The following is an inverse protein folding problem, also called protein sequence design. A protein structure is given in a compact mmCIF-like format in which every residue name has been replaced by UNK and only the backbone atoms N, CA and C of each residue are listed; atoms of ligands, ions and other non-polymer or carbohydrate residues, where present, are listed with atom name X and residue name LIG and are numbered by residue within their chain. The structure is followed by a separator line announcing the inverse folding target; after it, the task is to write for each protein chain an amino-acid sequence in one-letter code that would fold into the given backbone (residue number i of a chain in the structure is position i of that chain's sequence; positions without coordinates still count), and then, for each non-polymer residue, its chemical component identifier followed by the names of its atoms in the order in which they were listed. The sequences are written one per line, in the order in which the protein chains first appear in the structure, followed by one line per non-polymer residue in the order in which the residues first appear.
data_IF_705241333033
#
_entry.id   IF_705241333033
#
_cell.length_a   1.000
_cell.length_b   1.000
_cell.length_c   1.000
_cell.angle_alpha   90.00
_cell.angle_beta   90.00
_cell.angle_gamma   90.00
#
_symmetry.space_group_name_H-M   'P 1'
#
loop_
_entity.id
_entity.type
_entity.pdbx_description
1 polymer ?
#
# COMPACT_ATOMS: atom_id res chain seq x y z
N UNK A 1 8.95 20.12 18.35
CA UNK A 1 8.26 18.84 18.13
C UNK A 1 8.60 17.40 18.95
N UNK A 2 8.23 16.50 19.69
CA UNK A 2 9.05 15.65 20.36
C UNK A 2 9.48 14.69 18.88
N UNK A 3 10.41 14.14 19.38
CA UNK A 3 10.90 13.51 18.09
C UNK A 3 9.54 12.27 17.81
N UNK A 4 9.18 11.70 17.22
CA UNK A 4 8.60 10.51 16.39
C UNK A 4 8.91 9.67 17.06
N UNK A 5 8.36 8.85 17.90
CA UNK A 5 8.26 7.48 18.17
C UNK A 5 8.72 6.74 17.06
N UNK A 6 9.82 6.04 17.60
CA UNK A 6 10.44 5.07 16.81
C UNK A 6 9.35 3.62 16.85
N UNK A 7 8.57 3.53 15.22
CA UNK A 7 7.70 3.06 14.80
C UNK A 7 7.80 1.34 15.40
N UNK A 8 7.83 0.58 16.53
CA UNK A 8 7.90 -0.41 16.96
C UNK A 8 6.75 -1.09 15.45
N UNK A 9 7.32 -1.51 14.49
CA UNK A 9 6.89 -2.37 13.71
C UNK A 9 6.10 -3.69 14.26
N UNK A 10 7.10 -4.06 14.99
CA UNK A 10 6.64 -5.33 15.91
C UNK A 10 5.50 -5.37 17.02
N UNK A 11 5.11 -4.24 17.34
CA UNK A 11 3.64 -3.64 17.96
C UNK A 11 2.32 -3.07 17.14
N UNK A 12 3.00 -2.44 16.27
CA UNK A 12 2.33 -1.02 16.25
C UNK A 12 1.40 -1.62 14.22
N UNK A 13 2.14 -2.53 13.44
CA UNK A 13 1.33 -2.74 12.61
C UNK A 13 0.10 -4.00 12.11
N UNK A 14 -0.58 -2.91 12.12
CA UNK A 14 -1.64 -3.62 11.91
C UNK A 14 -2.62 -3.84 10.04
N UNK A 15 -2.81 -5.10 9.59
CA UNK A 15 -3.46 -4.95 8.43
C UNK A 15 -4.68 -4.08 8.74
N UNK A 16 -5.67 -3.07 7.82
CA UNK A 16 -6.96 -2.80 7.59
C UNK A 16 -7.18 -2.85 6.08
N UNK A 17 -9.06 -2.39 6.41
CA UNK A 17 -9.39 -2.21 5.05
C UNK A 17 -9.56 -1.05 4.74
N UNK A 18 -9.11 -0.63 3.48
CA UNK A 18 -9.20 0.41 2.59
C UNK A 18 -10.54 0.51 2.00
N UNK A 19 -11.77 1.01 1.67
CA UNK A 19 -12.53 1.88 0.64
C UNK A 19 -12.78 2.52 0.49
N UNK A 20 -13.31 2.84 -0.81
CA UNK A 20 -13.28 3.98 -1.95
C UNK A 20 -14.52 4.14 -1.82
N UNK A 21 -15.48 5.55 -2.28
CA UNK A 21 -16.75 5.32 -2.95
C UNK A 21 -16.51 6.26 -3.89
N UNK A 22 -17.10 6.28 -4.61
CA UNK A 22 -17.90 7.36 -5.50
C UNK A 22 -19.40 7.02 -5.74
N UNK A 23 -20.12 8.39 -6.46
CA UNK A 23 -21.23 7.75 -7.08
C UNK A 23 -21.37 9.12 -7.38
N UNK A 24 -23.41 10.01 -8.04
CA UNK A 24 -23.82 10.53 -8.23
C UNK A 24 -23.60 11.88 -7.61
N UNK A 25 -23.75 13.19 -8.34
CA UNK A 25 -23.94 14.17 -7.59
C UNK A 25 -25.36 14.63 -7.11
N UNK A 26 -25.34 15.54 -6.16
CA UNK A 26 -26.45 15.78 -5.40
C UNK A 26 -27.95 16.27 -5.70
N UNK A 27 -27.03 17.16 -7.19
CA UNK A 27 -28.10 17.44 -8.38
C UNK A 27 -28.52 16.28 -10.00
N UNK A 28 -28.13 15.34 -9.29
CA UNK A 28 -27.89 14.56 -10.30
C UNK A 28 -29.31 13.97 -10.40
N UNK A 29 -30.51 13.51 -10.95
CA UNK A 29 -31.99 13.10 -10.97
C UNK A 29 -32.36 11.65 -10.39
N UNK A 30 -31.09 11.11 -10.63
CA UNK A 30 -31.11 9.72 -9.99
C UNK A 30 -30.38 9.43 -8.78
N UNK A 31 -30.03 10.36 -8.13
CA UNK A 31 -29.80 10.89 -6.96
C UNK A 31 -30.39 11.47 -6.01
N UNK A 32 -31.13 12.43 -6.71
CA UNK A 32 -32.19 13.49 -5.88
C UNK A 32 -33.48 12.44 -5.73
N UNK A 33 -34.08 12.00 -6.78
CA UNK A 33 -34.80 11.38 -6.14
C UNK A 33 -34.60 9.93 -5.53
N UNK A 34 -33.84 9.72 -4.70
CA UNK A 34 -33.45 8.51 -3.92
C UNK A 34 -32.64 8.69 -2.66
N UNK A 35 -32.30 9.83 -2.51
CA UNK A 35 -31.34 10.47 -1.63
C UNK A 35 -31.58 9.96 -0.24
N UNK A 36 -32.74 9.60 0.66
CA UNK A 36 -32.47 8.92 1.51
C UNK A 36 -32.55 7.25 1.86
N UNK A 37 -32.76 7.07 0.57
CA UNK A 37 -32.84 5.63 0.32
C UNK A 37 -31.31 4.78 0.15
N UNK A 38 -30.58 5.86 -0.57
CA UNK A 38 -29.35 5.74 -0.80
C UNK A 38 -28.63 5.49 0.70
N UNK A 39 -28.81 7.06 1.16
CA UNK A 39 -28.29 7.19 2.72
C UNK A 39 -28.31 5.90 3.40
N UNK A 40 -29.55 5.53 3.55
CA UNK A 40 -29.81 4.40 4.50
C UNK A 40 -29.19 2.79 3.99
N UNK A 41 -29.11 2.69 2.43
CA UNK A 41 -28.24 1.23 1.81
C UNK A 41 -27.06 1.69 2.79
N UNK A 42 -26.26 2.60 2.11
CA UNK A 42 -24.86 3.18 2.42
C UNK A 42 -24.95 2.60 4.12
N UNK A 43 -25.78 3.09 4.75
CA UNK A 43 -25.44 3.05 6.63
C UNK A 43 -25.67 1.27 6.39
N UNK A 44 -26.50 0.71 6.32
CA UNK A 44 -26.77 -0.52 6.13
C UNK A 44 -25.34 -1.14 5.72
N UNK A 45 -24.86 -1.15 4.67
CA UNK A 45 -23.73 -1.48 4.04
C UNK A 45 -22.50 -1.59 4.94
N UNK A 46 -21.91 -0.26 5.34
CA UNK A 46 -21.42 0.34 6.39
C UNK A 46 -21.48 -0.67 7.61
N UNK A 47 -22.34 -0.46 8.19
CA UNK A 47 -22.89 -1.11 9.56
C UNK A 47 -22.57 -3.06 9.14
N UNK A 48 -22.83 -3.74 7.97
CA UNK A 48 -22.58 -4.99 7.34
C UNK A 48 -20.73 -5.24 7.62
N UNK A 49 -20.37 -3.96 6.94
CA UNK A 49 -18.49 -3.93 7.18
C UNK A 49 -17.82 -4.04 8.38
N UNK A 50 -18.65 -2.99 9.64
CA UNK A 50 -18.35 -3.38 10.25
C UNK A 50 -18.77 -4.61 11.65
N UNK A 51 -19.78 -5.08 11.36
CA UNK A 51 -19.65 -6.51 11.64
C UNK A 51 -19.08 -7.62 11.21
N UNK A 52 -18.56 -7.86 10.01
CA UNK A 52 -17.60 -8.62 9.16
C UNK A 52 -16.44 -8.15 9.75
N UNK A 53 -16.01 -7.10 10.27
CA UNK A 53 -14.53 -6.46 9.99
C UNK A 53 -14.39 -7.04 11.91
N UNK A 54 -15.97 -6.53 12.97
CA UNK A 54 -15.64 -6.93 14.23
C UNK A 54 -15.18 -8.24 14.34
N UNK A 55 -15.85 -8.98 13.67
CA UNK A 55 -15.09 -10.88 13.89
C UNK A 55 -13.83 -10.85 14.06
N UNK A 56 -12.73 -9.98 13.10
CA UNK A 56 -11.40 -10.05 12.77
C UNK A 56 -10.78 -8.52 13.92
N UNK A 57 -11.45 -8.26 15.11
CA UNK A 57 -11.08 -6.77 15.42
C UNK A 57 -9.67 -7.30 16.16
N UNK A 58 -8.98 -7.63 16.55
CA UNK A 58 -7.83 -8.03 16.91
C UNK A 58 -6.67 -8.62 15.84
N UNK A 59 -7.01 -8.32 14.97
CA UNK A 59 -6.13 -8.82 13.79
C UNK A 59 -6.06 -7.26 12.65
N UNK A 60 -6.65 -6.64 13.08
CA UNK A 60 -6.69 -5.27 12.01
C UNK A 60 -6.74 -3.85 12.65
N UNK A 61 -6.04 -2.83 12.38
CA UNK A 61 -6.28 -1.48 12.56
C UNK A 61 -7.89 -0.72 12.04
N UNK A 62 -7.83 0.68 12.16
CA UNK A 62 -8.82 0.82 11.94
C UNK A 62 -9.45 1.06 10.18
N UNK A 63 -10.76 1.00 10.58
CA UNK A 63 -11.52 0.96 9.11
C UNK A 63 -10.99 2.30 8.58
N UNK A 64 -11.11 2.51 7.21
CA UNK A 64 -10.37 3.71 6.59
C UNK A 64 -11.39 3.93 5.11
N UNK A 65 -12.31 5.02 5.02
CA UNK A 65 -12.56 5.57 3.67
C UNK A 65 -11.92 6.92 3.00
N UNK A 66 -11.89 6.33 1.61
CA UNK A 66 -11.33 7.32 0.41
C UNK A 66 -12.53 7.77 -0.23
N UNK A 67 -12.12 9.04 -0.39
CA UNK A 67 -13.88 9.72 -1.11
C UNK A 67 -12.85 11.22 -1.94
N UNK A 68 -13.54 11.36 -2.99
CA UNK A 68 -13.08 12.46 -3.40
C UNK A 68 -14.12 14.17 -3.03
N UNK A 69 -14.96 13.77 -1.89
CA UNK A 69 -15.46 14.76 -1.12
C UNK A 69 -16.55 15.30 -2.12
N UNK A 70 -16.89 14.91 -3.33
CA UNK A 70 -17.96 15.34 -4.54
C UNK A 70 -19.17 15.20 -3.44
N UNK A 71 -19.88 16.31 -3.83
CA UNK A 71 -21.02 16.63 -3.25
C UNK A 71 -22.17 15.84 -3.87
N UNK A 72 -22.90 15.16 -2.61
CA UNK A 72 -23.84 14.53 -3.12
C UNK A 72 -23.45 12.55 -2.33
N UNK A 73 -23.51 11.72 -2.71
CA UNK A 73 -22.77 10.41 -2.48
C UNK A 73 -21.47 10.56 -1.55
N UNK A 74 -20.41 10.95 -2.11
CA UNK A 74 -19.26 10.74 -1.42
C UNK A 74 -19.40 11.69 -0.19
N UNK A 75 -20.05 12.82 0.01
CA UNK A 75 -19.92 13.56 1.55
C UNK A 75 -20.96 12.65 2.26
N UNK A 76 -22.13 12.54 1.93
CA UNK A 76 -22.76 11.43 2.75
C UNK A 76 -22.30 9.81 3.22
N UNK A 77 -21.32 9.44 2.53
CA UNK A 77 -20.62 8.40 3.28
C UNK A 77 -19.47 8.82 3.93
N UNK A 78 -18.94 9.92 3.71
CA UNK A 78 -17.74 10.28 4.52
C UNK A 78 -18.54 10.82 6.04
N UNK A 79 -19.54 11.41 6.03
CA UNK A 79 -20.34 11.42 7.67
C UNK A 79 -20.48 10.16 7.79
N UNK A 80 -20.90 9.10 7.17
CA UNK A 80 -21.11 8.57 7.70
C UNK A 80 -19.97 7.19 8.59
N UNK A 81 -19.26 7.37 7.73
CA UNK A 81 -17.63 7.00 7.92
C UNK A 81 -17.16 7.47 9.14
N UNK A 82 -17.06 9.22 9.35
CA UNK A 82 -16.88 9.33 10.69
C UNK A 82 -17.76 9.49 11.77
N UNK A 83 -18.88 9.46 11.67
CA UNK A 83 -19.80 8.85 13.25
C UNK A 83 -19.60 7.14 13.83
N UNK A 84 -19.23 6.35 12.79
CA UNK A 84 -18.56 5.07 13.15
C UNK A 84 -16.85 4.63 13.57
N UNK A 85 -16.46 6.01 13.36
CA UNK A 85 -14.97 6.34 14.14
C UNK A 85 -13.76 6.34 13.00
N UNK A 86 -14.39 5.55 11.38
CA UNK A 86 -13.70 5.63 10.56
C UNK A 86 -12.99 6.33 10.01
N UNK A 87 -11.27 5.92 10.22
CA UNK A 87 -10.22 6.80 9.17
C UNK A 87 -11.00 7.39 7.86
N UNK A 88 -10.86 8.85 7.60
CA UNK A 88 -11.36 8.98 6.06
C UNK A 88 -10.16 10.62 5.81
N UNK A 89 -9.61 9.49 4.47
CA UNK A 89 -8.47 9.73 3.70
C UNK A 89 -9.40 11.07 2.42
N UNK A 90 -9.25 11.83 1.97
CA UNK A 90 -9.24 12.45 1.22
C UNK A 90 -8.82 12.85 0.24
N UNK A 91 -8.28 12.85 -1.26
CA UNK A 91 -7.49 12.94 -2.03
C UNK A 91 -7.86 14.07 -3.03
N UNK A 92 -7.84 15.26 -2.69
CA UNK A 92 -9.07 16.44 -3.00
C UNK A 92 -8.23 16.48 -4.65
N UNK A 93 -9.39 16.47 -5.48
CA UNK A 93 -8.86 17.04 -7.08
C UNK A 93 -7.93 18.38 -7.25
N UNK A 94 -8.47 19.16 -5.78
CA UNK A 94 -7.87 20.45 -5.83
C UNK A 94 -7.80 20.97 -4.81
N UNK A 95 -6.82 21.57 -4.48
CA UNK A 95 -6.68 22.65 -2.94
C UNK A 95 -8.32 23.19 -2.42
N UNK A 96 -7.80 22.46 -0.93
CA UNK A 96 -9.46 22.49 0.00
C UNK A 96 -10.43 23.20 -0.11
N UNK A 97 -9.63 24.35 -0.26
CA UNK A 97 -10.16 25.91 -0.43
C UNK A 97 -11.55 25.74 -1.94
N UNK A 98 -10.51 25.62 -2.75
CA UNK A 98 -11.26 25.60 -4.50
C UNK A 98 -11.94 24.40 -4.23
N UNK A 99 -11.93 23.02 -3.94
CA UNK A 99 -12.57 22.41 -3.79
C UNK A 99 -13.57 22.42 -3.15
N UNK A 100 -13.85 23.09 -1.54
CA UNK A 100 -14.59 23.54 -1.36
C UNK A 100 -15.72 24.56 -1.72
N UNK A 101 -15.19 25.94 -2.55
CA UNK A 101 -15.75 26.45 -3.41
C UNK A 101 -16.85 25.60 -4.71
N UNK A 102 -16.17 24.61 -5.42
CA UNK A 102 -16.60 24.22 -6.19
C UNK A 102 -17.52 23.37 -5.88
N UNK A 103 -17.82 22.40 -4.79
CA UNK A 103 -18.59 21.60 -3.96
C UNK A 103 -19.95 22.79 -3.74
N UNK A 104 -19.43 23.83 -3.02
CA UNK A 104 -20.89 24.51 -2.37
C UNK A 104 -21.96 24.98 -3.83
N UNK A 105 -21.57 24.86 -4.78
CA UNK A 105 -22.30 25.39 -5.68
C UNK A 105 -22.49 26.82 -5.46
N UNK A 106 -21.82 28.05 -5.27
CA UNK A 106 -21.91 29.34 -5.20
C UNK A 106 -23.22 29.39 -6.78
N UNK A 107 -23.75 30.71 -6.29
CA UNK A 107 -24.59 31.29 -7.49
C UNK A 107 -23.87 32.67 -7.55
N UNK A 108 -23.05 33.41 -7.34
CA UNK A 108 -22.66 34.39 -7.79
C UNK A 108 -21.25 34.25 -7.22
N UNK A 109 -20.37 35.29 -8.56
CA UNK A 109 -19.09 35.51 -8.67
C UNK A 109 -18.56 35.96 -6.79
N UNK A 110 -19.31 37.02 -6.16
CA UNK A 110 -18.50 37.31 -4.94
C UNK A 110 -18.36 35.90 -4.35
N UNK A 111 -19.50 34.89 -4.25
CA UNK A 111 -19.13 33.96 -2.76
C UNK A 111 -18.26 32.78 -3.77
N UNK A 112 -18.03 33.02 -4.87
CA UNK A 112 -17.56 31.84 -5.12
C UNK A 112 -15.98 32.47 -4.73
N UNK A 113 -15.58 33.75 -5.35
CA UNK A 113 -14.41 34.38 -4.86
C UNK A 113 -13.90 34.22 -3.57
N UNK A 114 -15.01 34.72 -2.29
CA UNK A 114 -14.52 34.32 -1.13
C UNK A 114 -14.78 33.22 -0.64
N UNK A 115 -15.04 32.10 -1.21
CA UNK A 115 -14.75 30.76 -0.98
C UNK A 115 -13.37 29.82 -1.57
N UNK A 116 -12.98 30.70 -2.31
CA UNK A 116 -11.76 29.86 -2.37
C UNK A 116 -10.72 30.69 -2.12
N UNK A 117 -11.00 32.37 -1.05
CA UNK A 117 -9.87 32.36 -0.24
C UNK A 117 -10.01 32.00 1.27
N UNK A 118 -11.77 31.03 1.44
CA UNK A 118 -11.24 30.43 2.68
C UNK A 118 -12.24 31.72 3.63
N UNK A 119 -12.63 31.97 2.63
CA UNK A 119 -13.74 33.21 3.39
C UNK A 119 -15.23 32.66 3.34
N UNK A 120 -16.37 32.70 4.38
CA UNK A 120 -17.39 32.53 4.42
C UNK A 120 -18.72 33.49 3.13
N UNK A 121 -19.64 32.40 2.48
CA UNK A 121 -20.13 33.12 1.48
C UNK A 121 -21.31 33.81 2.16
N UNK A 122 -21.76 34.81 1.65
CA UNK A 122 -23.08 35.47 1.77
C UNK A 122 -24.43 34.66 1.69
N UNK A 123 -24.82 33.75 0.54
CA UNK A 123 -25.23 33.01 0.62
C UNK A 123 -25.67 32.20 1.34
N UNK A 124 -26.74 32.10 2.24
CA UNK A 124 -27.20 30.86 3.12
C UNK A 124 -26.81 29.39 2.50
N UNK A 125 -27.55 29.09 1.75
CA UNK A 125 -27.28 27.65 0.95
C UNK A 125 -26.15 27.24 0.74
N UNK A 126 -25.00 28.30 -0.21
CA UNK A 126 -24.12 28.09 -0.76
C UNK A 126 -23.24 27.88 0.93
N UNK A 127 -23.56 28.43 1.80
CA UNK A 127 -22.33 28.81 3.27
C UNK A 127 -23.13 27.22 4.09
N UNK A 128 -24.04 27.22 4.07
CA UNK A 128 -24.44 25.88 4.26
C UNK A 128 -23.24 24.71 4.32
N UNK A 129 -23.77 24.67 2.80
CA UNK A 129 -23.17 23.27 2.14
C UNK A 129 -21.31 23.63 2.31
N UNK A 130 -21.09 24.74 2.26
CA UNK A 130 -19.54 25.01 2.84
C UNK A 130 -18.66 24.62 4.01
N UNK A 131 -20.32 24.82 5.15
CA UNK A 131 -19.77 24.51 6.48
C UNK A 131 -19.65 23.16 7.07
N UNK A 132 -20.34 22.11 5.95
CA UNK A 132 -20.53 21.04 5.73
C UNK A 132 -19.25 20.36 5.54
N UNK A 133 -18.73 20.66 4.53
CA UNK A 133 -17.29 20.52 3.32
C UNK A 133 -16.44 20.63 4.52
N UNK A 134 -15.82 22.01 5.92
CA UNK A 134 -15.26 22.25 6.52
C UNK A 134 -15.15 21.07 7.44
N UNK A 135 -16.34 21.03 8.13
CA UNK A 135 -16.72 19.97 9.51
C UNK A 135 -16.31 18.63 8.90
N UNK A 136 -16.59 18.35 7.52
CA UNK A 136 -15.51 17.16 7.21
C UNK A 136 -14.34 16.91 7.20
N UNK A 137 -13.53 18.04 6.43
CA UNK A 137 -12.33 17.73 6.59
C UNK A 137 -11.77 18.40 7.49
N UNK A 138 -11.77 19.18 8.80
CA UNK A 138 -11.66 19.40 9.50
C UNK A 138 -11.23 18.20 10.49
N UNK A 139 -11.85 16.83 9.84
CA UNK A 139 -11.56 15.28 10.65
C UNK A 139 -10.64 14.63 9.85
N UNK A 140 -10.49 14.76 8.59
CA UNK A 140 -10.37 14.15 7.64
C UNK A 140 -8.75 14.42 7.39
N UNK A 141 -7.73 13.38 6.77
CA UNK A 141 -6.71 13.12 6.18
C UNK A 141 -6.53 13.92 4.00
N UNK A 142 -5.89 15.13 4.40
CA UNK A 142 -6.23 15.70 3.07
C UNK A 142 -4.71 15.44 2.27
N UNK A 143 -5.06 14.85 1.00
CA UNK A 143 -4.11 15.06 -0.03
C UNK A 143 -4.79 15.78 -1.21
N UNK A 144 -3.99 17.50 -1.22
CA UNK A 144 -4.67 18.19 -2.11
C UNK A 144 -3.82 18.28 -3.56
N UNK A 145 -4.57 18.16 -4.69
CA UNK A 145 -4.21 18.18 -5.78
C UNK A 145 -4.18 19.80 -6.79
N UNK A 146 -3.49 20.95 -5.63
CA UNK A 146 -3.38 22.24 -5.99
C UNK A 146 -2.68 22.47 -6.89
N UNK A 147 -1.89 21.85 -7.89
CA UNK A 147 -0.98 22.50 -8.86
C UNK A 147 -1.50 23.46 -10.15
N UNK A 148 -2.72 22.91 -10.12
CA UNK A 148 -3.80 23.90 -10.69
C UNK A 148 -4.58 25.25 -10.63
N UNK A 149 -4.81 25.11 -9.28
CA UNK A 149 -5.87 25.63 -8.74
C UNK A 149 -6.40 26.92 -9.35
N UNK A 150 -5.07 27.64 -9.66
CA UNK A 150 -4.77 28.73 -10.22
C UNK A 150 -5.48 29.01 -11.58
N UNK A 151 -5.34 27.95 -12.34
CA UNK A 151 -6.34 27.84 -13.94
C UNK A 151 -7.48 27.42 -13.57
N UNK A 152 -7.86 26.61 -13.04
CA UNK A 152 -9.28 26.17 -12.58
C UNK A 152 -9.80 27.53 -11.70
N UNK A 153 -9.62 27.85 -10.55
CA UNK A 153 -9.99 29.25 -10.33
C UNK A 153 -10.62 30.42 -11.29
N UNK A 154 -9.82 30.79 -12.02
CA UNK A 154 -9.88 31.44 -13.01
C UNK A 154 -10.90 31.27 -13.83
N UNK A 155 -11.61 30.18 -14.16
CA UNK A 155 -12.12 29.73 -15.01
C UNK A 155 -13.83 29.24 -14.56
N UNK A 156 -13.80 29.16 -13.26
CA UNK A 156 -14.78 29.13 -12.40
C UNK A 156 -14.87 30.11 -12.52
N UNK A 157 -14.67 31.38 -12.13
CA UNK A 157 -14.96 32.81 -12.20
C UNK A 157 -15.36 33.36 -12.89
N UNK A 158 -14.43 32.84 -14.53
CA UNK A 158 -14.88 33.35 -15.58
C UNK A 158 -16.51 32.67 -16.09
N UNK A 159 -16.94 31.29 -15.92
CA UNK A 159 -18.25 30.72 -15.96
C UNK A 159 -19.25 31.50 -15.23
N UNK A 160 -19.10 32.25 -13.59
CA UNK A 160 -19.48 32.77 -13.28
C UNK A 160 -20.21 33.86 -13.54
N UNK A 161 -18.97 34.88 -14.15
CA UNK A 161 -19.12 36.05 -14.83
C UNK A 161 -19.68 35.85 -16.10
N UNK A 162 -19.70 35.44 -16.97
CA UNK A 162 -20.77 35.22 -18.12
C UNK A 162 -21.09 33.71 -18.38
N UNK A 163 -22.34 33.61 -17.80
CA UNK A 163 -23.03 31.99 -17.62
C UNK A 163 -23.00 31.57 -19.10
N UNK A 164 -23.01 32.79 -20.17
CA UNK A 164 -23.27 32.52 -21.80
C UNK A 164 -22.05 31.85 -22.03
N UNK A 165 -20.99 32.44 -21.77
CA UNK A 165 -19.41 32.14 -22.32
C UNK A 165 -19.43 30.17 -22.57
N UNK A 166 -19.98 29.46 -23.20
CA UNK A 166 -20.27 28.31 -23.69
C UNK A 166 -18.44 27.56 -23.77
N UNK A 167 -17.79 28.16 -24.40
CA UNK A 167 -15.78 28.01 -24.07
C UNK A 167 -15.58 28.32 -22.99
N UNK A 168 -15.75 28.83 -22.06
CA UNK A 168 -15.08 28.54 -20.51
C UNK A 168 -15.94 28.05 -19.92
N UNK A 169 -17.00 27.47 -19.62
CA UNK A 169 -18.10 26.62 -19.16
C UNK A 169 -17.55 25.15 -19.77
N UNK A 170 -16.85 25.11 -20.98
CA UNK A 170 -16.16 23.71 -21.25
C UNK A 170 -14.65 23.64 -21.26
N UNK A 171 -13.94 24.76 -21.15
CA UNK A 171 -12.67 24.49 -20.68
C UNK A 171 -12.32 24.37 -19.00
N UNK A 172 -13.32 24.95 -18.06
CA UNK A 172 -13.98 24.36 -16.92
C UNK A 172 -14.33 23.27 -16.59
N UNK A 173 -15.38 22.74 -17.23
CA UNK A 173 -15.69 21.42 -17.16
C UNK A 173 -14.69 20.09 -17.55
N UNK A 174 -14.35 20.13 -18.75
CA UNK A 174 -12.90 18.98 -18.79
C UNK A 174 -11.42 19.73 -17.76
N UNK A 175 -11.10 20.61 -17.40
CA UNK A 175 -10.22 20.83 -16.67
C UNK A 175 -10.58 20.10 -15.14
N UNK A 176 -11.77 20.02 -15.07
CA UNK A 176 -12.38 19.99 -13.40
C UNK A 176 -12.26 18.35 -13.71
N UNK A 177 -12.97 17.96 -14.92
CA UNK A 177 -12.92 15.89 -15.04
C UNK A 177 -11.64 15.35 -15.15
N UNK A 178 -10.51 15.93 -15.26
CA UNK A 178 -9.07 15.58 -15.73
C UNK A 178 -8.50 15.02 -14.28
N UNK A 179 -8.47 16.53 -13.63
CA UNK A 179 -8.63 16.71 -12.15
C UNK A 179 -9.24 15.31 -11.09
N UNK A 180 -10.45 15.54 -11.51
CA UNK A 180 -10.87 14.63 -10.78
C UNK A 180 -10.33 13.07 -11.17
N UNK A 181 -10.62 12.73 -12.64
CA UNK A 181 -10.06 11.30 -12.82
C UNK A 181 -8.50 11.42 -12.03
N UNK A 182 -7.83 12.03 -12.05
CA UNK A 182 -6.22 11.87 -11.57
C UNK A 182 -6.49 11.32 -9.99
N UNK A 183 -7.42 12.63 -9.13
CA UNK A 183 -7.49 12.21 -7.50
C UNK A 183 -8.43 11.00 -7.83
N UNK A 184 -9.41 10.45 -8.29
CA UNK A 184 -10.08 9.19 -8.64
C UNK A 184 -9.25 7.87 -8.81
N UNK A 185 -7.96 8.27 -9.56
CA UNK A 185 -6.80 7.51 -9.58
C UNK A 185 -5.87 6.92 -8.34
N UNK A 186 -5.63 8.26 -7.74
CA UNK A 186 -4.85 8.18 -6.20
C UNK A 186 -5.93 7.61 -5.48
N UNK A 187 -7.03 7.34 -5.27
CA UNK A 187 -7.74 6.96 -4.22
C UNK A 187 -7.60 5.23 -4.61
N UNK A 188 -8.15 5.03 -5.91
CA UNK A 188 -8.05 3.75 -6.59
C UNK A 188 -7.34 2.69 -5.85
N UNK A 189 -6.12 3.22 -6.38
CA UNK A 189 -4.16 2.65 -5.86
C UNK A 189 -4.05 2.16 -4.44
N UNK A 190 -4.96 3.02 -3.23
CA UNK A 190 -5.47 2.95 -2.32
C UNK A 190 -5.99 2.07 -1.54
N UNK A 191 -7.28 1.38 -2.16
CA UNK A 191 -8.87 0.98 -2.21
C UNK A 191 -8.69 -0.72 -2.67
N UNK A 192 -9.14 -1.24 -1.29
CA UNK A 192 -9.46 -2.55 -1.64
C UNK A 192 -10.71 -3.30 -1.90
N UNK A 193 -11.41 -1.96 -2.21
CA UNK A 193 -12.60 -2.03 -2.21
C UNK A 193 -13.76 -0.92 -2.73
N UNK A 194 -13.81 -0.90 -3.94
CA UNK A 194 -14.51 0.48 -4.49
C UNK A 194 -16.01 0.41 -4.25
N UNK A 195 -16.91 1.50 -3.35
CA UNK A 195 -18.34 1.12 -3.38
C UNK A 195 -18.70 2.49 -4.34
N UNK A 196 -19.46 2.07 -5.33
CA UNK A 196 -19.87 3.05 -6.61
C UNK A 196 -21.89 3.10 -6.37
N UNK A 197 -22.17 4.68 -6.12
CA UNK A 197 -23.69 4.33 -6.62
C UNK A 197 -24.14 5.03 -7.77
N UNK A 198 -24.51 4.18 -8.68
CA UNK A 198 -24.38 4.24 -10.04
C UNK A 198 -25.40 3.79 -10.85
N UNK A 199 -25.46 4.31 -11.99
CA UNK A 199 -27.32 3.90 -12.72
C UNK A 199 -26.82 2.85 -13.81
N UNK A 200 -25.41 2.63 -14.02
CA UNK A 200 -25.09 2.04 -15.07
C UNK A 200 -24.58 2.95 -16.30
N UNK A 201 -25.22 3.92 -16.42
CA UNK A 201 -25.26 4.78 -17.74
C UNK A 201 -23.67 5.27 -17.61
N UNK A 202 -23.44 4.98 -18.85
CA UNK A 202 -21.84 5.56 -19.61
C UNK A 202 -21.90 7.32 -19.27
N UNK A 203 -20.76 7.77 -18.30
CA UNK A 203 -20.84 9.22 -18.42
C UNK A 203 -19.59 9.46 -20.04
N UNK A 204 -19.64 10.27 -20.23
CA UNK A 204 -18.56 10.84 -21.44
C UNK A 204 -17.73 11.36 -21.18
N UNK A 205 -17.45 11.60 -19.60
CA UNK A 205 -16.41 12.35 -19.39
C UNK A 205 -15.79 11.83 -18.58
N UNK A 206 -14.08 12.19 -18.32
CA UNK A 206 -13.01 11.64 -17.46
C UNK A 206 -13.79 11.63 -16.14
N UNK A 207 -13.59 11.29 -15.17
CA UNK A 207 -13.18 11.41 -13.63
C UNK A 207 -14.89 11.20 -12.95
N UNK A 208 -15.94 11.09 -13.97
CA UNK A 208 -17.34 10.62 -13.83
C UNK A 208 -17.42 9.41 -13.53
N UNK A 209 -18.55 8.88 -12.34
CA UNK A 209 -18.45 7.56 -11.67
C UNK A 209 -18.71 6.18 -12.81
N UNK A 210 -18.85 6.50 -13.86
CA UNK A 210 -18.63 5.25 -14.59
C UNK A 210 -17.11 5.50 -14.93
N UNK A 211 -16.29 5.98 -15.22
CA UNK A 211 -15.10 6.47 -15.72
C UNK A 211 -14.43 5.92 -14.49
N UNK A 212 -14.39 6.46 -12.83
CA UNK A 212 -14.10 6.06 -11.90
C UNK A 212 -14.02 4.13 -11.76
N UNK A 213 -15.33 3.66 -11.85
CA UNK A 213 -15.81 2.28 -12.20
C UNK A 213 -15.03 1.29 -13.00
N UNK A 214 -15.17 1.64 -14.56
CA UNK A 214 -14.17 1.20 -15.36
C UNK A 214 -12.38 1.18 -14.91
N UNK A 215 -11.95 2.38 -14.69
CA UNK A 215 -10.81 2.50 -14.27
C UNK A 215 -10.12 1.37 -12.80
N UNK A 216 -11.07 1.34 -12.13
CA UNK A 216 -11.18 0.46 -10.59
C UNK A 216 -10.68 -0.72 -11.22
N UNK A 217 -11.89 -0.95 -12.07
CA UNK A 217 -11.94 -2.53 -12.73
C UNK A 217 -10.62 -3.59 -13.52
N UNK A 218 -10.44 -2.01 -14.52
CA UNK A 218 -8.74 -2.23 -15.28
C UNK A 218 -7.69 -2.24 -14.37
N UNK A 219 -7.44 -1.87 -12.93
CA UNK A 219 -6.56 -1.61 -12.31
C UNK A 219 -6.76 -3.05 -11.16
N UNK A 220 -7.65 -4.04 -11.27
CA UNK A 220 -7.83 -5.10 -10.39
C UNK A 220 -8.69 -4.90 -9.49
N UNK A 221 -8.75 -3.71 -8.90
CA UNK A 221 -9.94 -3.00 -7.78
C UNK A 221 -11.09 -3.37 -7.69
N UNK A 222 -11.71 -4.71 -7.05
CA UNK A 222 -13.26 -4.82 -6.89
C UNK A 222 -13.88 -3.67 -7.02
N UNK A 223 -15.37 -3.93 -7.26
CA UNK A 223 -16.16 -2.32 -7.18
C UNK A 223 -17.25 -3.08 -6.86
N UNK A 224 -18.14 -2.74 -5.39
CA UNK A 224 -19.38 -3.06 -5.33
C UNK A 224 -20.50 -2.03 -5.92
N UNK A 225 -21.18 -1.87 -6.84
CA UNK A 225 -22.51 -1.53 -6.97
C UNK A 225 -23.51 -1.40 -6.54
N UNK A 226 -24.39 0.12 -6.43
CA UNK A 226 -25.06 0.26 -5.47
C UNK A 226 -26.18 0.68 -6.73
N UNK A 227 -27.34 0.13 -7.36
CA UNK A 227 -28.41 0.95 -7.97
C UNK A 227 -28.86 1.94 -7.44
N UNK A 228 -29.19 3.25 -7.46
CA UNK A 228 -29.64 4.38 -7.35
C UNK A 228 -31.11 4.17 -7.16
N UNK A 229 -31.80 3.28 -8.06
CA UNK A 229 -33.50 3.29 -8.30
C UNK A 229 -33.62 2.25 -7.31
N UNK A 230 -32.53 1.24 -6.95
CA UNK A 230 -32.90 0.29 -5.95
C UNK A 230 -31.79 -0.20 -5.58
N UNK A 231 -31.59 0.82 -4.00
CA UNK A 231 -30.39 0.81 -3.14
C UNK A 231 -29.60 -0.33 -2.22
N UNK A 232 -30.83 -0.94 -2.10
CA UNK A 232 -31.11 -2.29 -1.29
C UNK A 232 -30.69 -3.72 -2.25
N UNK A 233 -30.28 -3.10 -3.62
CA UNK A 233 -29.60 -4.37 -4.52
C UNK A 233 -28.54 -3.81 -4.97
N UNK A 234 -27.46 -4.53 -4.69
CA UNK A 234 -25.76 -4.38 -4.63
C UNK A 234 -24.83 -5.97 -5.37
N UNK A 235 -24.06 -4.88 -5.92
CA UNK A 235 -23.07 -6.76 -6.28
C UNK A 235 -22.16 -5.89 -6.60
N UNK A 236 -21.20 -7.47 -6.28
CA UNK A 236 -19.35 -6.98 -6.72
C UNK A 236 -18.98 -6.96 -8.22
N UNK A 237 -18.70 -6.27 -9.04
CA UNK A 237 -18.21 -6.86 -10.24
C UNK A 237 -16.45 -6.90 -9.73
N UNK A 238 -15.45 -7.98 -10.35
CA UNK A 238 -14.15 -8.15 -10.00
C UNK A 238 -13.55 -8.05 -11.61
N UNK A 239 -14.41 -7.78 -13.14
CA UNK A 239 -13.44 -7.23 -14.28
C UNK A 239 -14.81 -6.57 -14.67
N UNK A 240 -13.56 -6.05 -15.80
CA UNK A 240 -14.13 -5.03 -16.64
C UNK A 240 -15.55 -5.66 -18.21
N UNK A 241 -15.02 -6.70 -18.29
CA UNK A 241 -16.23 -7.61 -18.95
C UNK A 241 -17.57 -7.56 -18.15
N UNK A 242 -17.67 -7.47 -16.98
CA UNK A 242 -19.16 -7.79 -16.16
C UNK A 242 -19.87 -6.57 -15.88
N UNK A 243 -19.37 -5.61 -16.48
CA UNK A 243 -19.92 -4.33 -17.10
C UNK A 243 -21.10 -4.17 -18.42
N UNK A 244 -20.85 -5.44 -19.38
CA UNK A 244 -21.34 -5.44 -19.91
C UNK A 244 -22.79 -6.48 -20.10
N UNK A 245 -23.03 -7.26 -18.59
CA UNK A 245 -23.69 -7.82 -18.73
C UNK A 245 -24.81 -7.06 -18.18
N UNK A 246 -26.40 -7.72 -18.48
CA UNK A 246 -27.50 -7.25 -17.72
C UNK A 246 -27.28 -7.53 -16.31
N UNK A 247 -27.64 -6.14 -15.67
CA UNK A 247 -27.74 -6.29 -13.75
C UNK A 247 -28.81 -6.82 -13.91
N UNK A 248 -28.93 -8.06 -12.57
CA UNK A 248 -29.96 -8.39 -12.37
C UNK A 248 -31.25 -9.03 -12.65
N UNK A 249 -30.95 -10.20 -13.86
CA UNK A 249 -31.26 -11.21 -14.23
C UNK A 249 -30.68 -12.70 -14.07
N UNK A 250 -29.50 -12.93 -13.78
CA UNK A 250 -29.02 -14.05 -13.44
C UNK A 250 -28.91 -14.53 -12.09
N UNK A 251 -29.26 -14.30 -11.11
CA UNK A 251 -29.12 -14.19 -9.51
C UNK A 251 -30.18 -13.93 -8.32
N UNK A 252 -31.33 -13.64 -9.07
CA UNK A 252 -32.48 -13.10 -8.12
C UNK A 252 -32.23 -11.76 -7.28
N UNK A 253 -31.17 -11.23 -7.34
CA UNK A 253 -31.08 -9.60 -6.77
C UNK A 253 -30.68 -9.64 -5.29
N UNK A 254 -30.28 -10.74 -4.97
CA UNK A 254 -29.99 -11.27 -3.63
C UNK A 254 -28.11 -10.16 -3.72
N UNK A 255 -27.67 -9.19 -2.27
CA UNK A 255 -26.14 -8.89 -2.51
C UNK A 255 -25.49 -9.95 -2.13
N UNK A 256 -24.50 -10.24 -2.67
CA UNK A 256 -23.25 -11.01 -2.82
C UNK A 256 -22.63 -11.07 -1.28
N UNK A 257 -22.60 -11.39 -0.19
CA UNK A 257 -22.70 -11.14 0.89
C UNK A 257 -20.54 -12.06 1.15
N UNK A 258 -21.04 -12.97 0.32
CA UNK A 258 -20.23 -14.49 0.73
C UNK A 258 -18.67 -13.59 0.03
N UNK A 259 -18.96 -13.02 -1.08
CA UNK A 259 -17.92 -12.38 -2.10
C UNK A 259 -17.41 -10.81 -1.15
N UNK A 260 -18.29 -9.92 -0.62
CA UNK A 260 -18.14 -9.31 0.56
C UNK A 260 -16.91 -9.73 1.68
N UNK A 261 -17.62 -10.44 2.09
CA UNK A 261 -16.99 -11.02 3.49
C UNK A 261 -15.24 -11.99 3.01
N UNK A 262 -15.32 -11.79 1.97
CA UNK A 262 -13.86 -13.00 1.48
C UNK A 262 -13.56 -11.70 0.98
N UNK A 263 -13.27 -10.72 0.39
CA UNK A 263 -12.82 -9.19 0.46
C UNK A 263 -12.27 -8.52 1.55
N UNK A 264 -12.81 -8.48 2.51
CA UNK A 264 -12.92 -7.72 3.75
C UNK A 264 -12.11 -8.36 4.74
N UNK A 265 -12.13 -10.17 4.76
CA UNK A 265 -11.21 -11.20 5.64
C UNK A 265 -9.79 -10.80 4.68
N UNK A 266 -9.71 -10.97 3.59
CA UNK A 266 -8.48 -10.59 2.94
C UNK A 266 -7.25 -9.68 3.19
N UNK A 267 -7.95 -8.02 3.36
CA UNK A 267 -7.74 -7.12 3.96
C UNK A 267 -7.07 -7.02 4.64
N UNK A 268 -8.18 -7.48 6.40
CA UNK A 268 -8.07 -7.56 7.57
C UNK A 268 -7.18 -8.75 7.58
N UNK A 269 -7.35 -9.73 7.54
CA UNK A 269 -6.05 -11.22 8.01
C UNK A 269 -5.07 -11.18 6.77
N UNK A 270 -3.85 -11.35 7.42
CA UNK A 270 -2.67 -11.88 6.65
C UNK A 270 -2.62 -12.86 7.11
N UNK A 271 -2.66 -14.16 6.35
CA UNK A 271 -2.35 -15.70 6.44
C UNK A 271 -1.00 -16.37 7.35
N UNK A 272 -0.75 -16.36 8.25
CA UNK A 272 0.37 -17.14 8.75
C UNK A 272 1.46 -16.02 8.61
N UNK A 273 1.32 -14.98 9.06
CA UNK A 273 1.44 -13.58 9.62
C UNK A 273 1.52 -13.83 11.40
N UNK A 274 2.77 -12.97 11.96
CA UNK A 274 2.69 -12.84 13.25
C UNK A 274 3.61 -11.68 13.89
N UNK A 275 3.69 -11.70 14.65
CA UNK A 275 4.39 -10.17 15.37
C UNK A 275 5.63 -11.25 15.75
N UNK A 276 5.79 -12.30 16.43
CA UNK A 276 6.68 -13.34 16.78
C UNK A 276 7.74 -13.42 15.26
N UNK A 277 7.14 -13.76 14.18
CA UNK A 277 8.04 -13.98 13.07
C UNK A 277 9.20 -12.88 12.72
N UNK A 278 8.69 -11.61 13.14
CA UNK A 278 9.83 -10.30 13.43
C UNK A 278 10.65 -10.37 14.93
N UNK A 279 10.05 -10.65 15.58
CA UNK A 279 11.27 -10.61 16.72
C UNK A 279 12.35 -11.98 17.05
N UNK A 280 12.07 -12.54 16.08
CA UNK A 280 13.09 -13.67 15.80
C UNK A 280 14.34 -12.93 14.73
N UNK A 281 14.66 -12.20 14.24
CA UNK A 281 14.49 -11.80 13.69
C UNK A 281 15.96 -10.42 14.29
N UNK A 282 16.95 -10.69 14.91
CA UNK A 282 17.65 -10.07 16.06
C UNK A 282 18.75 -9.13 14.75
N UNK A 283 18.30 -7.59 14.84
CA UNK A 283 19.97 -7.19 13.73
C UNK A 283 20.84 -7.21 14.58
N UNK A 284 21.76 -7.14 13.85
CA UNK A 284 23.57 -7.22 14.87
C UNK A 284 24.25 -6.26 13.25
N UNK A 285 24.89 -5.23 14.38
CA UNK A 285 26.04 -4.42 13.86
C UNK A 285 27.52 -5.09 13.12
N UNK A 286 27.39 -5.96 13.36
CA UNK A 286 28.44 -7.29 12.47
C UNK A 286 28.03 -8.66 12.36
N UNK A 287 29.00 -8.94 10.85
CA UNK A 287 29.26 -10.46 10.79
C UNK A 287 29.77 -11.29 11.23
N UNK A 288 29.69 -12.19 11.57
CA UNK A 288 29.84 -13.06 12.22
C UNK A 288 31.29 -14.04 11.65
N UNK A 289 32.54 -14.21 12.34
CA UNK A 289 33.74 -14.55 11.89
C UNK A 289 33.82 -15.98 11.57
N UNK A 290 32.61 -16.93 12.18
CA UNK A 290 32.19 -18.22 11.76
C UNK A 290 31.80 -18.37 10.52
N UNK A 291 30.76 -17.56 10.01
CA UNK A 291 30.36 -17.77 8.55
C UNK A 291 31.28 -16.60 7.48
N UNK A 292 32.64 -16.48 7.28
CA UNK A 292 33.70 -15.78 7.02
C UNK A 292 34.10 -16.56 5.49
N UNK A 293 34.55 -18.05 5.35
CA UNK A 293 34.65 -18.81 4.44
C UNK A 293 34.37 -17.94 3.24
N UNK A 294 32.92 -18.32 2.77
CA UNK A 294 32.62 -17.73 1.38
C UNK A 294 33.26 -16.27 1.18
N UNK A 295 33.38 -15.15 2.08
CA UNK A 295 33.80 -13.83 1.76
C UNK A 295 35.05 -14.05 1.82
N UNK A 296 36.64 -15.17 2.40
CA UNK A 296 37.69 -15.28 1.77
C UNK A 296 37.93 -15.84 0.73
N UNK A 297 36.98 -16.53 -0.05
CA UNK A 297 36.93 -17.17 -1.22
C UNK A 297 36.47 -15.76 -2.39
N UNK A 298 35.60 -15.13 -1.91
CA UNK A 298 35.28 -13.55 -2.74
C UNK A 298 36.32 -12.77 -2.42
N UNK A 299 37.36 -12.17 -1.31
CA UNK A 299 38.70 -11.55 -1.63
C UNK A 299 39.66 -12.26 -2.22
N UNK A 300 39.98 -13.63 -2.12
CA UNK A 300 40.61 -13.95 -3.17
C UNK A 300 40.61 -14.02 -4.48
N UNK A 301 39.66 -14.51 -5.09
CA UNK A 301 39.04 -14.35 -6.37
C UNK A 301 38.20 -13.23 -7.19
N UNK A 302 37.85 -12.12 -6.12
CA UNK A 302 37.37 -11.19 -6.73
C UNK A 302 37.87 -9.81 -6.61
N UNK A 303 39.17 -9.76 -6.31
CA UNK A 303 39.83 -8.32 -6.88
C UNK A 303 39.80 -7.69 -5.74
N UNK A 304 38.98 -7.41 -4.76
CA UNK A 304 38.89 -6.27 -3.77
C UNK A 304 39.48 -6.75 -2.51
N UNK A 305 40.84 -6.49 -2.91
CA UNK A 305 41.87 -6.45 -2.30
C UNK A 305 42.64 -7.61 -1.19
N UNK A 306 43.80 -7.48 -0.44
CA UNK A 306 44.68 -8.79 0.35
C UNK A 306 43.83 -9.37 0.79
N UNK A 307 44.86 -10.65 0.78
CA UNK A 307 44.38 -11.76 1.08
C UNK A 307 44.02 -11.74 2.94
N UNK A 308 44.60 -11.29 3.44
CA UNK A 308 44.66 -11.29 5.07
C UNK A 308 43.61 -9.90 5.26
N UNK A 309 42.77 -9.11 4.72
CA UNK A 309 41.80 -8.17 5.59
C UNK A 309 40.82 -8.91 6.20
N UNK A 310 40.43 -7.94 6.96
CA UNK A 310 39.16 -8.03 7.77
C UNK A 310 37.70 -8.92 6.98
N UNK A 311 37.57 -10.12 7.73
CA UNK A 311 36.46 -10.61 7.23
C UNK A 311 35.02 -10.49 7.49
N UNK A 312 35.49 -9.31 8.82
CA UNK A 312 33.89 -8.68 9.32
C UNK A 312 33.44 -7.95 8.33
N UNK A 313 32.27 -7.49 8.03
CA UNK A 313 31.54 -6.78 7.69
C UNK A 313 30.77 -5.75 9.00
N UNK A 314 31.16 -4.23 8.82
CA UNK A 314 30.09 -3.51 9.67
C UNK A 314 28.81 -3.12 9.05
N UNK A 315 27.69 -3.28 9.84
CA UNK A 315 26.28 -2.94 8.72
C UNK A 315 26.05 -1.69 9.36
N UNK A 316 25.09 -1.22 8.17
CA UNK A 316 24.98 0.39 8.99
C UNK A 316 24.08 0.43 10.14
N UNK A 317 23.89 0.80 11.45
CA UNK A 317 22.64 1.02 12.21
C UNK A 317 21.47 1.43 11.48
N UNK A 318 19.84 0.94 11.82
CA UNK A 318 18.73 1.34 11.55
C UNK A 318 18.65 2.99 11.72
N UNK A 319 19.27 3.51 12.53
CA UNK A 319 19.18 4.77 13.23
C UNK A 319 20.40 5.55 12.88
N UNK A 320 21.39 5.15 11.93
CA UNK A 320 22.15 5.89 11.21
C UNK A 320 21.88 6.00 10.16
N UNK A 321 21.25 5.69 9.14
CA UNK A 321 21.00 5.31 7.99
C UNK A 321 20.75 6.58 7.35
N UNK A 322 19.61 7.36 7.93
CA UNK A 322 18.81 8.72 7.41
C UNK A 322 19.77 9.86 7.78
N UNK A 323 21.23 9.58 8.31
CA UNK A 323 22.08 10.54 8.33
C UNK A 323 23.63 9.96 7.33
N UNK A 324 23.58 8.98 7.23
CA UNK A 324 24.40 8.08 6.85
C UNK A 324 24.81 8.08 4.85
N UNK A 325 24.42 6.63 4.80
CA UNK A 325 24.08 6.53 3.53
C UNK A 325 23.12 7.04 2.62
N UNK A 326 22.12 7.36 3.48
CA UNK A 326 20.93 8.09 2.74
C UNK A 326 20.45 9.51 3.01
N UNK A 327 21.51 10.09 3.45
CA UNK A 327 21.77 11.61 3.71
C UNK A 327 21.40 12.24 2.94
N UNK A 328 22.07 12.31 1.90
CA UNK A 328 21.76 13.00 -0.06
C UNK A 328 19.79 12.65 -0.31
N UNK A 329 19.52 11.44 0.14
CA UNK A 329 17.90 11.12 -0.46
C UNK A 329 17.24 12.20 0.48
N UNK A 330 17.43 12.19 2.04
CA UNK A 330 16.39 12.82 3.20
C UNK A 330 16.57 13.95 2.54
N UNK A 331 17.88 14.95 1.86
CA UNK A 331 18.17 16.21 1.58
C UNK A 331 17.44 16.65 0.77
N UNK A 332 17.16 15.56 -0.35
CA UNK A 332 16.58 15.66 -1.65
C UNK A 332 14.92 16.00 -1.08
N UNK A 333 14.41 15.31 -0.52
CA UNK A 333 13.06 14.90 0.10
C UNK A 333 12.81 16.06 0.78
N UNK A 334 13.59 16.84 1.33
CA UNK A 334 13.49 18.21 2.13
C UNK A 334 13.35 19.30 1.34
N UNK A 335 13.56 19.33 0.36
CA UNK A 335 14.04 20.76 -0.42
C UNK A 335 13.31 20.31 -1.74
N UNK A 336 12.19 18.99 -1.62
CA UNK A 336 11.38 18.90 -3.00
C UNK A 336 10.26 19.97 -3.25
N UNK A 337 10.22 21.23 -4.11
CA UNK A 337 9.22 21.61 -4.60
C UNK A 337 7.84 21.03 -4.10
N UNK A 338 6.97 21.40 -3.22
CA UNK A 338 5.68 21.01 -3.23
C UNK A 338 5.80 20.11 -2.15
N UNK A 339 6.89 19.77 -2.08
CA UNK A 339 6.78 18.00 -1.16
C UNK A 339 6.07 18.32 0.01
N UNK A 340 6.09 17.44 0.75
CA UNK A 340 5.15 17.41 2.56
C UNK A 340 6.17 16.56 3.05
N UNK A 341 6.57 17.71 4.29
CA UNK A 341 7.67 17.42 4.84
C UNK A 341 7.58 15.99 5.64
N UNK A 342 6.07 15.87 6.62
CA UNK A 342 5.93 14.29 6.66
C UNK A 342 5.84 13.05 6.12
N UNK A 343 5.80 13.67 4.74
CA UNK A 343 6.05 12.12 4.21
C UNK A 343 8.32 11.97 4.49
N UNK A 344 8.59 13.26 4.06
CA UNK A 344 10.32 13.32 4.30
C UNK A 344 10.83 12.76 5.81
N UNK A 345 9.33 13.38 6.58
CA UNK A 345 9.83 12.58 8.19
C UNK A 345 9.57 11.52 8.23
N UNK A 346 8.60 10.19 7.73
CA UNK A 346 8.46 8.83 7.67
C UNK A 346 9.41 8.36 6.89
N UNK A 347 9.68 8.70 6.23
CA UNK A 347 10.75 8.16 5.03
C UNK A 347 12.16 8.09 6.10
N UNK A 348 12.54 9.69 6.72
CA UNK A 348 14.10 8.89 7.36
C UNK A 348 13.60 8.30 8.90
N UNK A 349 11.99 8.45 9.57
CA UNK A 349 11.87 7.90 10.35
C UNK A 349 11.53 6.59 10.77
N UNK A 350 11.09 5.34 9.68
CA UNK A 350 10.21 4.45 9.54
C UNK A 350 10.92 4.24 8.43
N UNK A 351 10.59 4.36 7.31
CA UNK A 351 11.01 3.33 6.01
C UNK A 351 13.10 3.24 5.93
N UNK A 352 13.16 4.15 5.89
CA UNK A 352 15.15 3.92 5.86
C UNK A 352 15.73 2.80 6.81
N UNK A 353 14.86 3.41 8.13
CA UNK A 353 15.18 2.23 9.30
C UNK A 353 15.03 0.98 8.83
N UNK A 354 13.66 0.97 8.79
CA UNK A 354 13.58 -1.02 8.00
C UNK A 354 14.07 -1.50 6.99
N UNK A 355 14.87 -0.45 5.97
CA UNK A 355 15.39 -1.05 4.79
C UNK A 355 17.00 -1.36 5.65
N UNK A 356 17.41 -0.64 6.34
CA UNK A 356 18.65 -1.13 6.77
C UNK A 356 18.88 -1.93 7.94
N UNK A 357 17.98 -2.37 8.83
CA UNK A 357 17.26 -3.27 9.12
C UNK A 357 16.98 -4.64 8.55
N UNK A 358 16.11 -4.47 7.53
CA UNK A 358 16.23 -5.86 6.71
C UNK A 358 17.04 -6.57 5.80
N UNK A 359 17.97 -5.07 5.18
CA UNK A 359 19.56 -5.09 4.63
C UNK A 359 20.45 -6.41 5.41
N UNK A 360 20.64 -5.37 6.63
CA UNK A 360 21.54 -5.72 7.46
C UNK A 360 21.25 -7.31 8.14
N UNK A 361 19.81 -8.27 8.40
CA UNK A 361 19.61 -9.13 8.62
C UNK A 361 19.78 -10.29 7.40
N UNK A 362 19.45 -9.62 6.44
CA UNK A 362 19.40 -10.47 4.84
C UNK A 362 21.02 -11.05 4.35
N UNK A 363 21.70 -10.05 4.46
CA UNK A 363 23.18 -10.02 4.48
C UNK A 363 23.86 -11.09 4.98
N UNK A 364 23.73 -11.05 6.46
CA UNK A 364 23.96 -12.12 7.48
C UNK A 364 23.62 -13.38 7.11
N UNK A 365 22.66 -13.40 6.69
CA UNK A 365 21.57 -15.43 6.62
C UNK A 365 22.06 -15.34 5.47
N UNK A 366 22.75 -14.36 4.17
CA UNK A 366 23.40 -14.64 2.96
C UNK A 366 24.90 -15.71 3.38
N UNK A 367 25.32 -14.42 4.22
CA UNK A 367 26.69 -15.09 4.30
C UNK A 367 26.95 -16.61 5.08
N UNK A 368 26.06 -16.61 6.44
CA UNK A 368 25.77 -17.88 7.13
C UNK A 368 25.52 -19.07 5.97
N UNK A 369 24.18 -19.13 5.01
CA UNK A 369 24.00 -19.81 3.86
C UNK A 369 24.97 -20.47 3.09
N UNK A 370 25.87 -19.38 2.56
CA UNK A 370 26.91 -19.40 1.42
C UNK A 370 27.92 -19.73 2.16
N UNK A 371 28.60 -19.19 3.28
CA UNK A 371 29.70 -19.87 3.86
C UNK A 371 29.54 -21.42 4.24
N UNK A 372 28.44 -21.63 4.39
CA UNK A 372 27.49 -23.05 5.25
C UNK A 372 27.80 -24.16 4.00
N UNK A 373 27.61 -23.71 2.78
CA UNK A 373 27.54 -24.01 1.82
C UNK A 373 29.46 -24.90 0.99
N UNK A 374 29.71 -23.97 0.83
CA UNK A 374 31.21 -23.60 0.67
C UNK A 374 32.23 -24.59 2.05
N UNK A 375 32.00 -24.63 3.31
CA UNK A 375 32.31 -25.30 4.44
C UNK A 375 32.13 -27.04 4.11
N UNK A 376 30.43 -27.24 3.15
CA UNK A 376 30.36 -28.31 2.98
C UNK A 376 30.88 -28.96 2.07
N UNK A 377 31.56 -28.03 0.73
CA UNK A 377 32.32 -29.16 0.15
C UNK A 377 33.92 -28.44 0.54
N UNK A 378 33.91 -28.37 1.06
CA UNK A 378 35.56 -28.47 1.59
C UNK A 378 35.52 -29.46 2.44
N UNK A 379 34.38 -29.78 3.39
CA UNK A 379 34.07 -31.07 4.30
C UNK A 379 34.23 -32.55 3.32
N UNK A 380 33.42 -32.32 2.18
CA UNK A 380 33.26 -32.92 1.41
C UNK A 380 34.33 -33.80 0.74
N UNK A 381 35.33 -32.91 0.33
CA UNK A 381 36.67 -32.78 -0.79
C UNK A 381 37.65 -33.32 0.95
N UNK A 382 37.81 -32.60 1.73
CA UNK A 382 38.46 -33.59 2.81
C UNK A 382 38.32 -34.96 3.56
N UNK A 383 36.71 -35.19 3.40
CA UNK A 383 36.48 -36.38 3.73
C UNK A 383 36.95 -37.41 2.42
N UNK A 384 37.41 -37.37 1.57
CA UNK A 384 37.77 -38.12 0.31
C UNK A 384 39.44 -38.05 0.31
N UNK A 385 39.62 -37.25 0.39
CA UNK A 385 41.07 -36.83 0.63
C UNK A 385 41.79 -37.49 1.71
N UNK A 386 41.47 -37.31 2.75
CA UNK A 386 41.68 -38.23 4.04
C UNK A 386 41.42 -39.78 4.09
N UNK A 387 40.60 -39.59 3.55
CA UNK A 387 39.59 -41.14 3.76
C UNK A 387 40.35 -42.07 2.77
N UNK A 388 41.24 -41.63 2.04
CA UNK A 388 42.00 -41.92 0.86
C UNK A 388 43.76 -41.98 1.04
N UNK A 389 43.62 -41.04 2.32
CA UNK A 389 45.86 -40.85 2.21
C UNK A 389 46.46 -41.54 2.89
N UNK A 390 45.76 -43.02 3.42
CA UNK A 390 46.64 -44.09 3.58
C UNK A 390 47.55 -44.99 2.88
N UNK A 391 46.56 -44.78 1.40
CA UNK A 391 47.07 -45.54 0.04
C UNK A 391 48.54 -45.13 -0.06
N UNK A 392 49.18 -43.82 -0.66
CA UNK A 392 50.18 -43.44 -0.84
C UNK A 392 51.61 -43.40 -0.09
N UNK A 393 50.64 -43.14 1.19
CA UNK A 393 51.53 -43.18 2.77
C UNK A 393 51.91 -44.73 2.97
N UNK A 394 51.31 -45.43 2.47
CA UNK A 394 51.65 -47.04 3.17
C UNK A 394 50.84 -47.58 4.39
N UNK A 395 50.21 -46.40 4.93
CA UNK A 395 50.16 -46.60 6.05
C UNK A 395 48.73 -47.67 6.43
N UNK A 396 48.11 -48.77 5.60
CA UNK A 396 47.33 -49.43 5.70
C UNK A 396 46.56 -50.11 6.76
N UNK A 397 47.84 -50.51 8.08
CA UNK A 397 47.70 -51.03 9.35
C UNK A 397 46.50 -50.03 10.10
N UNK A 398 46.92 -49.04 9.97
CA UNK A 398 45.90 -47.68 10.39
C UNK A 398 44.60 -46.96 9.21
N UNK A 399 44.15 -48.12 8.93
CA UNK A 399 43.08 -47.16 7.97
C UNK A 399 41.52 -46.85 8.30
N UNK A 400 41.42 -48.01 9.68
CA UNK A 400 40.58 -47.46 10.68
C UNK A 400 40.32 -46.05 11.29
N UNK A 401 41.29 -45.37 11.23
CA UNK A 401 41.57 -44.06 11.89
C UNK A 401 41.29 -43.20 10.58
N UNK A 402 41.52 -43.46 9.84
CA UNK A 402 41.30 -42.62 8.43
C UNK A 402 39.78 -42.73 8.30
N UNK A 403 39.00 -44.03 8.46
CA UNK A 403 37.54 -43.88 7.81
C UNK A 403 37.24 -43.75 9.29
N UNK A 404 37.75 -43.63 10.69
CA UNK A 404 36.87 -42.70 11.21
C UNK A 404 36.85 -41.13 11.43
N UNK A 405 38.01 -40.68 10.66
CA UNK A 405 38.39 -39.35 10.70
C UNK A 405 37.14 -38.78 9.27
N UNK A 406 37.14 -39.47 8.30
CA UNK A 406 36.05 -39.38 6.97
C UNK A 406 34.73 -39.72 7.33
N UNK A 407 34.58 -40.14 8.48
CA UNK A 407 32.85 -40.41 9.21
C UNK A 407 32.66 -39.11 10.08
N UNK A 408 33.57 -39.04 10.77
CA UNK A 408 33.60 -37.78 11.29
C UNK A 408 33.18 -36.64 10.53
N UNK A 409 33.95 -35.97 9.37
CA UNK A 409 33.60 -35.33 8.76
C UNK A 409 32.16 -35.07 7.70
N UNK A 410 31.97 -36.50 7.46
CA UNK A 410 30.42 -36.89 6.77
C UNK A 410 29.32 -36.68 7.68
N UNK A 411 30.04 -36.52 9.30
CA UNK A 411 28.61 -36.29 10.29
C UNK A 411 28.99 -34.81 10.15
N UNK A 412 29.98 -34.49 10.45
CA UNK A 412 29.60 -32.79 10.82
C UNK A 412 28.94 -32.05 8.77
N UNK A 413 28.83 -32.55 7.77
CA UNK A 413 27.73 -31.99 7.26
C UNK A 413 26.72 -32.25 7.09
N UNK A 414 26.10 -33.63 7.50
CA UNK A 414 25.18 -33.98 8.38
C UNK A 414 24.24 -32.91 8.89
N UNK A 415 25.01 -32.46 10.06
CA UNK A 415 24.88 -31.86 11.07
C UNK A 415 24.83 -30.69 10.90
N UNK A 416 25.61 -29.96 10.00
CA UNK A 416 25.20 -28.39 9.40
C UNK A 416 24.24 -28.42 8.51
N UNK A 417 23.92 -29.53 8.14
CA UNK A 417 22.64 -29.55 6.84
C UNK A 417 21.55 -29.43 7.85
N UNK A 418 21.29 -30.25 8.25
CA UNK A 418 20.15 -30.26 9.41
C UNK A 418 20.31 -28.87 10.70
N UNK A 419 20.87 -27.96 10.86
CA UNK A 419 21.13 -26.83 11.36
C UNK A 419 20.85 -25.78 10.43
N UNK A 420 21.52 -25.90 9.76
CA UNK A 420 20.85 -24.94 8.41
C UNK A 420 19.32 -25.23 7.82
N UNK A 421 18.72 -26.35 8.01
CA UNK A 421 17.33 -26.82 7.72
C UNK A 421 16.26 -25.98 8.73
N UNK A 422 16.76 -26.46 10.12
CA UNK A 422 16.15 -26.13 10.90
C UNK A 422 15.80 -24.80 11.58
N UNK A 423 17.50 -24.44 10.97
CA UNK A 423 17.13 -22.48 11.22
C UNK A 423 16.70 -21.80 9.91
N UNK A 424 16.39 -22.72 8.95
CA UNK A 424 15.60 -22.01 7.87
C UNK A 424 16.61 -20.83 6.82
N UNK A 425 17.86 -21.09 6.95
CA UNK A 425 18.76 -19.71 6.68
C UNK A 425 18.09 -19.14 5.54
N UNK A 426 18.16 -20.53 4.66
CA UNK A 426 18.11 -20.08 2.89
C UNK A 426 16.66 -19.17 2.99
N UNK A 427 15.70 -19.66 3.29
CA UNK A 427 14.30 -18.96 3.17
C UNK A 427 13.92 -17.50 4.20
N UNK A 428 14.28 -17.34 5.12
CA UNK A 428 14.21 -15.95 6.05
C UNK A 428 15.37 -15.34 5.06
N UNK A 429 16.73 -15.70 4.55
CA UNK A 429 17.46 -14.93 3.65
C UNK A 429 16.47 -14.58 2.46
N UNK A 430 15.71 -15.33 1.73
CA UNK A 430 15.00 -14.67 0.57
C UNK A 430 14.08 -13.73 1.03
N UNK A 431 12.95 -14.24 2.24
CA UNK A 431 12.22 -13.38 2.82
C UNK A 431 12.57 -12.26 3.07
N UNK A 432 13.57 -11.63 3.74
CA UNK A 432 14.16 -10.40 4.37
C UNK A 432 14.59 -9.57 2.99
N UNK A 433 15.49 -10.65 1.73
CA UNK A 433 15.71 -9.68 1.02
C UNK A 433 14.97 -9.30 -0.25
N UNK A 434 13.67 -9.81 -0.28
CA UNK A 434 12.36 -9.46 -0.43
C UNK A 434 12.49 -8.08 0.14
N UNK A 435 11.99 -8.24 1.31
CA UNK A 435 11.79 -7.15 2.21
C UNK A 435 12.59 -5.76 1.84
N UNK A 436 14.21 -5.95 1.96
CA UNK A 436 14.83 -4.80 1.53
C UNK A 436 14.65 -4.31 -0.20
N UNK A 437 14.69 -5.17 -0.57
CA UNK A 437 14.45 -5.18 -2.01
C UNK A 437 13.49 -3.50 -2.44
N UNK A 438 12.18 -4.30 -2.04
CA UNK A 438 10.82 -3.08 -2.22
C UNK A 438 10.93 -1.91 -1.14
N UNK A 439 11.33 -2.14 0.06
CA UNK A 439 12.18 -0.74 0.96
C UNK A 439 12.94 0.19 0.04
N UNK A 440 14.40 -0.12 -0.82
CA UNK A 440 14.88 0.73 -1.68
C UNK A 440 14.34 1.28 -2.68
N UNK A 441 13.63 0.98 -3.06
CA UNK A 441 12.56 1.72 -4.25
C UNK A 441 11.51 2.40 -3.55
N UNK A 442 10.92 2.43 -2.58
CA UNK A 442 9.72 3.06 -1.46
C UNK A 442 10.20 4.42 -1.84
N UNK A 443 11.43 5.00 -1.35
CA UNK A 443 11.94 6.55 -0.89
C UNK A 443 11.28 6.63 -2.34
N UNK A 444 11.63 6.48 -3.17
CA UNK A 444 11.39 7.06 -4.99
C UNK A 444 9.91 6.93 -5.03
N UNK A 445 9.47 6.46 -4.99
CA UNK A 445 7.82 5.72 -5.24
C UNK A 445 6.97 6.36 -4.10
N UNK A 446 7.18 7.14 -2.80
CA UNK A 446 6.33 7.14 -1.56
C UNK A 446 6.68 9.18 -2.07
N UNK A 447 7.79 9.51 -2.34
CA UNK A 447 7.91 11.19 -2.91
C UNK A 447 6.63 11.30 -4.02
N UNK A 448 6.73 10.53 -4.96
CA UNK A 448 5.74 11.10 -6.01
C UNK A 448 4.72 9.98 -6.12
N UNK A 449 4.34 10.06 -4.61
CA UNK A 449 2.59 9.52 -4.49
C UNK A 449 2.62 8.44 -4.74
N UNK A 450 3.51 7.27 -4.95
CA UNK A 450 2.71 6.14 -5.48
C UNK A 450 3.11 5.40 -4.32
N UNK A 451 1.60 4.22 -4.13
CA UNK A 451 1.45 3.87 -2.95
C UNK A 451 1.51 1.61 -3.14
N UNK A 452 1.13 1.62 -4.34
CA UNK A 452 1.74 0.04 -4.91
C UNK A 452 1.97 0.04 -6.44
N UNK A 453 2.74 -0.92 -6.42
CA UNK A 453 3.58 -1.54 -7.18
C UNK A 453 1.87 -2.25 -8.31
N UNK A 454 1.67 -2.07 -9.45
CA UNK A 454 0.59 -2.15 -9.96
C UNK A 454 0.15 -3.74 -10.03
N UNK A 455 1.64 -4.59 -9.97
CA UNK A 455 1.31 -6.38 -9.74
C UNK A 455 0.97 -6.99 -8.84
N UNK A 456 0.12 -7.47 -8.53
CA UNK A 456 -0.12 -8.85 -7.84
C UNK A 456 1.06 -9.67 -7.60
N UNK A 457 2.03 -10.03 -6.92
CA UNK A 457 2.50 -11.12 -6.83
C UNK A 457 1.95 -12.07 -6.98
N UNK A 458 2.29 -13.29 -7.58
CA UNK A 458 1.70 -14.86 -7.82
C UNK A 458 1.56 -15.17 -6.19
N UNK A 459 0.52 -15.23 -5.53
CA UNK A 459 0.83 -16.24 -4.25
C UNK A 459 0.97 -17.82 -4.45
N UNK A 460 1.70 -18.28 -3.72
CA UNK A 460 2.10 -19.77 -3.76
C UNK A 460 0.91 -20.44 -3.66
N UNK A 461 0.78 -21.15 -5.00
CA UNK A 461 -0.50 -22.50 -5.03
C UNK A 461 -2.21 -22.20 -3.93
N UNK A 462 -2.87 -21.40 -4.34
CA UNK A 462 -4.18 -21.41 -4.24
C UNK A 462 -4.37 -22.95 -5.00
N UNK A 463 -4.55 -23.82 -4.99
CA UNK A 463 -4.96 -25.25 -5.46
C UNK A 463 -6.49 -24.64 -6.26
N UNK A 464 -6.39 -25.35 -7.14
CA UNK A 464 -7.39 -25.29 -8.22
C UNK A 464 -8.65 -25.02 -7.46
N UNK A 465 -9.63 -24.39 -7.64
CA UNK A 465 -11.03 -24.33 -7.36
C UNK A 465 -11.82 -24.65 -9.17
N UNK A 466 -11.71 -26.11 -8.71
CA UNK A 466 -12.16 -27.03 -9.62
C UNK A 466 -13.59 -26.36 -9.69
N UNK A 467 -14.24 -25.25 -11.50
CA UNK A 467 -15.30 -24.97 -11.35
C UNK A 467 -16.05 -27.14 -11.31
N UNK A 468 -17.53 -27.44 -10.69
CA UNK A 468 -18.38 -27.33 -11.06
C UNK A 468 -19.20 -26.42 -10.25
#
# INVERSE_FOLDING_TARGET
MPPLPSVNLEADWQPFLALGITGHRGANPSFSAHAEAIAAALADLFARVDEIAAGHRETHGPLRLHSLLVDGTDQVAAELALTRGWQLVVPLPFGADLNLAINAHPATLADAAALCRGEPATDRAAEARAATIRAITAQAELFELADRDAEIEALLLATLADPGDRLAARAFEALVSDNVALAGRVMIERTDLVVAVWDGKVANLPGGTGHTVATALAMGTPVLVVDPAAPGRWSILTRPEELLQPRGEADGGAPDLARLEAIIRAAVVVEGWSPAQLEREVWRPRSSRAFGLYRRIERLFGGAGGALGSLRVDYEAPEAIASGSAAGLVEAAANMPGGDQRVTARLSGEVLPMFAWADGIASRLADAYRSGMCVNFVLAALAVIIGLAFLPAGLGAFKWIFAAIELLLLAGILGMTVAGSRRGWHRRWFELRRVAEYLRHAPGLLLLGVARPTGRWPRKGGGRANGE
#
